data_IF_357305743011
#
_entry.id   IF_357305743011
#
_cell.length_a   1.000
_cell.length_b   1.000
_cell.length_c   1.000
_cell.angle_alpha   90.00
_cell.angle_beta   90.00
_cell.angle_gamma   90.00
#
_symmetry.space_group_name_H-M   'P 1'
#
loop_
_entity.id
_entity.type
_entity.pdbx_description
1 polymer ?
#
# COMPACT_ATOMS: atom_id res chain seq x y z
N UNK A 1 13.91 22.79 -32.86
CA UNK A 1 13.14 21.70 -31.97
C UNK A 1 13.51 21.41 -31.18
N UNK A 2 12.48 21.26 -30.12
CA UNK A 2 12.64 21.51 -29.02
C UNK A 2 12.57 19.45 -28.56
N UNK A 3 11.37 19.10 -28.93
CA UNK A 3 10.61 17.73 -28.99
C UNK A 3 10.04 17.66 -30.66
N UNK A 4 10.51 16.29 -31.24
CA UNK A 4 9.69 16.18 -32.29
C UNK A 4 8.85 14.27 -32.14
N UNK A 5 8.10 13.94 -32.46
CA UNK A 5 7.09 12.72 -32.70
C UNK A 5 6.98 12.47 -34.02
N UNK A 6 7.56 11.53 -34.45
CA UNK A 6 7.28 10.90 -35.74
C UNK A 6 6.86 9.57 -35.72
N UNK A 7 5.73 9.76 -36.08
CA UNK A 7 4.81 8.05 -35.95
C UNK A 7 5.41 7.05 -36.97
N UNK A 8 5.70 6.09 -35.93
CA UNK A 8 6.25 4.76 -36.65
C UNK A 8 5.24 4.39 -37.71
N UNK A 9 6.04 3.87 -39.54
CA UNK A 9 4.75 3.18 -40.27
C UNK A 9 4.25 1.75 -39.64
N UNK A 10 3.13 2.55 -39.50
CA UNK A 10 2.55 1.00 -39.42
C UNK A 10 2.14 -0.13 -40.23
N UNK A 11 3.42 -1.05 -40.35
CA UNK A 11 3.74 -2.17 -40.49
C UNK A 11 2.48 -2.91 -39.62
N UNK A 12 2.09 -3.94 -40.39
CA UNK A 12 1.22 -5.05 -39.49
C UNK A 12 2.15 -5.75 -38.81
N UNK A 13 2.12 -5.77 -37.50
CA UNK A 13 3.28 -6.12 -36.26
C UNK A 13 3.03 -7.47 -36.74
N UNK A 14 3.83 -8.12 -36.52
CA UNK A 14 4.39 -9.61 -36.40
C UNK A 14 3.24 -10.08 -34.94
N UNK A 15 2.58 -11.13 -35.33
CA UNK A 15 1.12 -11.27 -33.99
C UNK A 15 2.30 -11.89 -32.81
N UNK A 16 1.90 -11.76 -31.99
CA UNK A 16 2.86 -12.13 -30.58
C UNK A 16 2.30 -13.40 -30.62
N UNK A 17 3.40 -14.40 -29.92
CA UNK A 17 2.95 -15.59 -29.70
C UNK A 17 2.12 -15.48 -28.54
N UNK A 18 1.09 -16.83 -28.42
CA UNK A 18 -0.09 -16.69 -27.64
C UNK A 18 0.70 -16.91 -26.14
N UNK A 19 0.16 -16.42 -25.08
CA UNK A 19 0.39 -16.04 -23.55
C UNK A 19 0.17 -17.56 -23.48
N UNK A 20 1.15 -18.06 -22.30
CA UNK A 20 1.73 -18.95 -21.65
C UNK A 20 0.65 -19.16 -20.77
N UNK A 21 0.90 -20.62 -19.92
CA UNK A 21 -0.21 -20.31 -18.98
C UNK A 21 0.88 -20.31 -17.61
N UNK A 22 0.49 -19.79 -16.29
CA UNK A 22 1.28 -19.97 -15.50
C UNK A 22 1.65 -21.13 -15.24
N UNK A 23 3.27 -21.35 -14.57
CA UNK A 23 3.40 -22.69 -14.21
C UNK A 23 3.27 -23.13 -12.89
N UNK A 24 3.64 -24.19 -12.63
CA UNK A 24 3.22 -24.53 -11.45
C UNK A 24 4.35 -24.19 -10.27
N UNK A 25 3.45 -23.48 -9.18
CA UNK A 25 4.88 -22.90 -8.16
C UNK A 25 5.81 -23.66 -7.55
N UNK A 26 6.06 -24.64 -7.63
CA UNK A 26 7.22 -25.52 -7.37
C UNK A 26 8.22 -25.60 -8.43
N UNK A 27 7.50 -25.23 -9.85
CA UNK A 27 8.75 -25.45 -10.79
C UNK A 27 8.77 -24.24 -11.40
N UNK A 28 8.37 -22.93 -10.60
CA UNK A 28 9.04 -21.98 -10.31
C UNK A 28 10.33 -21.79 -10.05
N UNK A 29 11.47 -21.30 -10.49
CA UNK A 29 13.09 -21.48 -9.45
C UNK A 29 12.93 -20.31 -8.08
N UNK A 30 12.24 -19.29 -8.87
CA UNK A 30 12.67 -18.36 -7.53
C UNK A 30 11.68 -17.23 -7.04
N UNK A 31 11.89 -16.91 -5.52
CA UNK A 31 10.84 -16.12 -4.96
C UNK A 31 10.54 -14.78 -5.63
N UNK A 32 11.22 -14.09 -6.70
CA UNK A 32 10.77 -13.11 -7.45
C UNK A 32 9.92 -13.47 -8.23
N UNK A 33 10.02 -14.44 -9.11
CA UNK A 33 9.16 -15.02 -10.20
C UNK A 33 8.03 -15.74 -9.42
N UNK A 34 7.88 -15.73 -8.41
CA UNK A 34 6.75 -16.49 -7.50
C UNK A 34 5.83 -15.26 -6.86
N UNK A 35 6.61 -14.22 -6.53
CA UNK A 35 5.80 -13.09 -6.07
C UNK A 35 5.21 -12.76 -7.45
N UNK A 36 5.85 -12.24 -8.77
CA UNK A 36 5.90 -11.77 -9.63
C UNK A 36 4.39 -12.56 -10.34
N UNK A 37 4.90 -13.75 -10.41
CA UNK A 37 3.49 -14.48 -10.78
C UNK A 37 2.11 -14.42 -10.06
N UNK A 38 1.91 -14.36 -9.04
CA UNK A 38 1.40 -14.04 -7.62
C UNK A 38 0.56 -12.95 -8.07
N UNK A 39 1.42 -11.67 -8.23
CA UNK A 39 0.95 -10.39 -8.56
C UNK A 39 0.50 -10.05 -9.68
N UNK A 40 0.90 -10.78 -10.75
CA UNK A 40 -0.39 -10.74 -12.40
C UNK A 40 -1.52 -11.28 -12.01
N UNK A 41 -1.80 -12.57 -11.88
CA UNK A 41 -2.76 -13.62 -11.32
C UNK A 41 -3.70 -12.49 -10.51
N UNK A 42 -3.50 -12.01 -9.55
CA UNK A 42 -4.00 -11.35 -9.19
C UNK A 42 -4.82 -9.90 -9.31
N UNK A 43 -3.93 -9.17 -10.08
CA UNK A 43 -3.98 -7.93 -10.56
C UNK A 43 -5.02 -8.11 -11.52
N UNK A 44 -4.72 -9.00 -12.49
CA UNK A 44 -5.81 -9.68 -13.72
C UNK A 44 -7.22 -10.56 -13.24
N UNK A 45 -6.99 -10.75 -12.34
CA UNK A 45 -8.10 -11.61 -11.95
C UNK A 45 -8.25 -12.93 -12.51
N UNK A 46 -7.23 -13.42 -12.21
CA UNK A 46 -7.26 -14.87 -13.21
C UNK A 46 -8.36 -15.79 -13.17
N UNK A 47 -8.97 -15.95 -14.02
CA UNK A 47 -10.65 -16.93 -14.12
C UNK A 47 -10.37 -18.25 -12.91
N UNK A 48 -8.96 -18.74 -13.17
CA UNK A 48 -8.73 -20.43 -12.91
C UNK A 48 -7.46 -20.60 -11.86
N UNK A 49 -6.65 -19.48 -11.89
CA UNK A 49 -5.73 -19.54 -11.29
C UNK A 49 -5.76 -18.13 -9.78
N UNK A 50 -5.36 -18.70 -8.66
CA UNK A 50 -5.16 -18.23 -7.63
C UNK A 50 -3.84 -17.86 -6.95
N UNK A 51 -3.58 -16.26 -6.62
CA UNK A 51 -2.30 -16.27 -5.92
C UNK A 51 -1.70 -16.87 -4.94
N UNK A 52 -2.57 -17.60 -3.96
CA UNK A 52 -2.18 -17.81 -2.71
C UNK A 52 -1.24 -18.95 -2.92
N UNK A 53 -1.36 -20.40 -3.58
CA UNK A 53 -0.48 -21.05 -4.03
C UNK A 53 1.15 -20.75 -4.30
N UNK A 54 1.46 -19.65 -5.21
CA UNK A 54 2.57 -18.52 -5.12
C UNK A 54 3.30 -18.17 -4.21
N UNK A 55 2.50 -17.37 -3.23
CA UNK A 55 3.06 -17.03 -2.51
C UNK A 55 3.32 -17.95 -0.95
N UNK A 56 2.40 -18.92 -1.07
CA UNK A 56 2.51 -19.94 0.63
C UNK A 56 4.20 -20.63 0.03
N UNK A 57 4.46 -20.86 -1.87
CA UNK A 57 5.23 -21.53 -2.25
C UNK A 57 7.03 -20.68 -1.72
N UNK A 58 6.74 -19.56 -1.82
CA UNK A 58 7.57 -18.79 -1.45
C UNK A 58 7.93 -18.40 -0.29
N UNK A 59 6.64 -18.40 1.07
CA UNK A 59 6.90 -18.69 2.06
C UNK A 59 7.46 -20.00 2.80
N UNK A 60 7.23 -21.21 1.96
CA UNK A 60 8.20 -22.28 2.35
C UNK A 60 9.34 -22.04 2.07
N UNK A 61 10.00 -21.58 1.19
CA UNK A 61 11.36 -21.24 1.05
C UNK A 61 11.78 -20.62 1.52
N UNK A 62 11.67 -19.13 1.89
CA UNK A 62 11.38 -18.31 2.88
C UNK A 62 10.65 -17.82 3.70
N UNK A 63 10.53 -18.33 4.70
CA UNK A 63 9.46 -17.66 5.80
C UNK A 63 9.55 -16.33 6.22
N UNK A 64 10.54 -15.62 5.91
CA UNK A 64 10.80 -13.97 6.14
C UNK A 64 10.69 -13.55 4.92
N UNK A 65 10.64 -13.72 3.64
CA UNK A 65 10.29 -13.03 2.58
C UNK A 65 10.08 -11.84 2.84
N UNK A 66 10.49 -10.43 2.46
CA UNK A 66 9.54 -9.35 2.90
C UNK A 66 8.60 -9.18 1.90
N UNK A 67 8.57 -9.42 0.73
CA UNK A 67 8.10 -8.50 -0.64
C UNK A 67 6.84 -9.86 -0.23
N UNK A 68 7.00 -11.05 -0.83
CA UNK A 68 5.98 -12.10 -0.17
C UNK A 68 4.88 -11.74 0.77
N UNK A 69 5.71 -11.87 2.01
CA UNK A 69 4.48 -11.83 3.21
C UNK A 69 3.77 -10.27 3.18
N UNK A 70 4.43 -9.30 2.90
CA UNK A 70 3.78 -7.91 2.34
C UNK A 70 2.45 -8.32 1.38
N UNK A 71 2.39 -9.25 0.31
CA UNK A 71 1.97 -9.20 -0.82
C UNK A 71 0.77 -9.86 -0.66
N UNK A 72 1.44 -10.75 0.44
CA UNK A 72 0.15 -12.11 0.78
C UNK A 72 -0.64 -11.49 1.89
N UNK A 73 -0.02 -10.73 2.67
CA UNK A 73 -0.51 -9.85 3.66
C UNK A 73 -1.75 -8.90 3.30
N UNK A 74 -1.20 -8.43 2.35
CA UNK A 74 -2.81 -7.52 1.15
C UNK A 74 -3.48 -8.13 0.73
N UNK A 75 -2.98 -9.70 0.39
CA UNK A 75 -4.28 -10.46 -0.60
C UNK A 75 -5.47 -10.37 1.22
N UNK A 76 -4.54 -11.12 1.96
CA UNK A 76 -5.61 -10.86 2.95
C UNK A 76 -6.52 -10.23 3.63
N UNK A 77 -5.89 -8.61 3.59
CA UNK A 77 -6.53 -7.91 3.91
C UNK A 77 -7.39 -7.31 2.90
N UNK A 78 -7.48 -7.14 1.44
CA UNK A 78 -8.61 -7.33 0.55
C UNK A 78 -9.70 -8.62 0.63
N UNK A 79 -9.35 -9.45 1.12
CA UNK A 79 -10.50 -10.43 1.72
C UNK A 79 -11.06 -10.26 2.88
N UNK A 80 -10.71 -9.27 4.08
CA UNK A 80 -11.40 -9.32 5.28
C UNK A 80 -10.42 -9.57 5.99
N UNK A 81 -9.65 -10.43 6.19
CA UNK A 81 -8.76 -10.99 7.23
C UNK A 81 -8.00 -10.55 7.55
N UNK A 82 -8.24 -9.32 8.50
CA UNK A 82 -7.04 -7.38 8.94
C UNK A 82 -6.14 -8.75 10.01
N UNK A 83 -6.10 -10.24 10.52
CA UNK A 83 -5.94 -10.41 11.88
C UNK A 83 -4.85 -11.13 11.00
N UNK A 84 -5.00 -12.13 9.97
CA UNK A 84 -4.19 -12.91 9.44
C UNK A 84 -3.20 -11.89 8.56
N UNK A 85 -3.51 -10.71 7.91
CA UNK A 85 -2.79 -9.86 7.56
C UNK A 85 -1.33 -8.95 8.19
N UNK A 86 -2.02 -8.51 9.27
CA UNK A 86 -1.05 -8.34 10.33
C UNK A 86 -0.03 -8.73 10.82
N UNK A 87 0.03 -10.00 10.71
CA UNK A 87 0.91 -10.89 11.10
C UNK A 87 2.25 -11.04 10.15
N UNK A 88 1.39 -11.05 8.59
CA UNK A 88 2.32 -11.66 7.44
C UNK A 88 2.90 -9.69 7.55
N UNK A 89 2.46 -8.80 7.89
CA UNK A 89 3.00 -7.49 8.08
C UNK A 89 3.62 -7.29 8.98
N UNK A 90 4.06 -7.63 10.36
CA UNK A 90 5.01 -8.16 10.99
C UNK A 90 5.87 -9.12 10.89
N UNK A 91 6.08 -10.29 9.98
CA UNK A 91 6.76 -10.60 9.50
C UNK A 91 7.87 -9.84 8.67
N UNK A 92 7.17 -9.37 7.86
CA UNK A 92 7.91 -8.46 6.63
C UNK A 92 8.87 -7.80 7.61
N UNK A 93 8.16 -6.65 8.43
CA UNK A 93 8.50 -5.76 9.43
C UNK A 93 9.87 -6.13 9.98
N UNK A 94 9.72 -7.10 10.33
CA UNK A 94 10.83 -8.06 11.27
C UNK A 94 12.19 -7.95 10.82
N UNK A 95 11.96 -8.63 9.29
CA UNK A 95 13.02 -8.69 8.25
C UNK A 95 13.62 -7.57 7.52
N UNK A 96 12.61 -7.09 7.64
CA UNK A 96 12.95 -5.35 7.00
C UNK A 96 14.02 -4.43 8.06
N UNK A 97 14.01 -4.56 9.41
CA UNK A 97 14.28 -4.09 10.05
C UNK A 97 15.53 -4.80 11.19
N UNK A 98 15.87 -6.04 10.44
CA UNK A 98 16.61 -6.68 11.22
C UNK A 98 18.25 -5.70 11.21
N UNK A 99 18.58 -5.11 10.04
CA UNK A 99 19.91 -4.75 9.84
C UNK A 99 19.84 -3.28 10.12
N UNK A 100 18.70 -2.49 10.01
CA UNK A 100 18.05 -0.86 9.94
C UNK A 100 17.07 -0.79 10.28
N UNK A 101 16.83 0.27 11.60
CA UNK A 101 15.63 0.41 12.31
C UNK A 101 15.06 1.02 11.22
N UNK A 102 15.44 2.17 10.17
CA UNK A 102 15.27 2.95 10.06
C UNK A 102 15.20 2.63 8.65
N UNK A 103 14.32 1.39 7.37
CA UNK A 103 14.20 1.12 6.30
C UNK A 103 13.94 2.15 5.21
N UNK A 104 14.43 1.96 4.15
CA UNK A 104 14.14 3.24 3.02
C UNK A 104 12.72 3.08 2.80
N UNK A 105 11.67 1.69 2.47
CA UNK A 105 10.51 1.58 2.18
C UNK A 105 10.18 1.06 3.94
N UNK A 106 9.00 1.77 3.29
CA UNK A 106 8.24 1.62 4.37
C UNK A 106 6.54 1.34 4.06
N UNK A 107 6.37 0.55 3.36
CA UNK A 107 4.86 0.15 2.81
C UNK A 107 4.81 -0.92 3.74
N UNK A 108 5.59 -1.92 4.20
CA UNK A 108 4.63 -2.81 5.41
C UNK A 108 4.44 -2.16 6.69
N UNK A 109 4.89 -1.27 6.90
CA UNK A 109 4.23 -0.32 7.87
C UNK A 109 3.24 0.67 7.51
N UNK A 110 2.90 1.05 6.10
CA UNK A 110 1.63 1.38 6.42
C UNK A 110 0.30 0.08 6.10
N UNK A 111 0.91 -0.57 5.18
CA UNK A 111 0.25 -2.24 5.50
C UNK A 111 -0.36 -2.40 6.28
N UNK A 112 0.28 -2.52 7.75
CA UNK A 112 0.21 -2.92 8.72
C UNK A 112 -0.73 -2.15 9.56
N UNK A 113 -0.40 -0.82 9.86
CA UNK A 113 -1.37 0.18 9.83
C UNK A 113 -2.96 0.11 9.13
N UNK A 114 -2.91 0.13 8.17
CA UNK A 114 -4.27 -0.31 7.80
C UNK A 114 -4.96 -1.51 8.40
N UNK A 115 -3.90 -2.55 8.34
CA UNK A 115 -4.93 -3.55 9.12
C UNK A 115 -4.85 -3.91 10.65
N UNK A 116 -4.45 -2.65 11.61
CA UNK A 116 -4.96 -2.59 12.86
C UNK A 116 -5.83 -1.59 12.99
N UNK A 117 -5.98 -0.40 11.81
CA UNK A 117 -7.07 0.60 11.75
C UNK A 117 -8.07 -0.12 11.58
N UNK A 118 -8.23 -1.39 11.04
CA UNK A 118 -9.74 -1.53 10.42
C UNK A 118 -10.11 -2.55 11.52
N UNK A 119 -9.21 -3.03 12.33
CA UNK A 119 -9.07 -4.09 13.72
C UNK A 119 -9.85 -3.14 14.62
N UNK A 120 -9.78 -2.26 14.57
CA UNK A 120 -10.36 -0.89 15.68
C UNK A 120 -9.16 -0.41 16.62
N UNK A 121 -7.69 -1.39 16.20
CA UNK A 121 -6.80 -0.64 17.03
C UNK A 121 -5.80 0.26 16.99
N UNK A 122 -6.41 1.35 17.18
CA UNK A 122 -5.93 2.81 16.36
C UNK A 122 -4.50 3.52 17.04
N UNK A 123 -4.67 3.19 18.19
CA UNK A 123 -3.60 3.49 19.01
C UNK A 123 -1.84 2.95 18.07
N UNK A 124 -2.04 1.61 17.72
CA UNK A 124 -0.80 0.88 17.54
C UNK A 124 -1.30 1.22 16.02
N UNK A 125 -2.27 1.69 15.23
CA UNK A 125 -2.68 2.03 13.78
C UNK A 125 -1.73 3.27 13.81
N UNK A 126 -1.85 4.51 14.72
CA UNK A 126 -1.16 5.82 14.44
C UNK A 126 0.22 5.77 14.61
N UNK A 127 1.18 4.64 15.42
CA UNK A 127 2.39 4.30 15.59
C UNK A 127 3.15 4.15 13.94
N UNK A 128 2.21 2.57 13.68
CA UNK A 128 2.35 1.99 12.38
C UNK A 128 2.38 3.38 11.10
N UNK A 129 1.54 4.09 11.33
CA UNK A 129 1.59 5.00 9.65
C UNK A 129 2.46 6.45 10.08
N UNK A 130 2.38 6.59 11.68
CA UNK A 130 3.45 7.42 11.61
C UNK A 130 5.23 7.28 11.23
N UNK A 131 5.29 6.04 11.46
CA UNK A 131 6.66 5.12 10.92
C UNK A 131 6.59 4.89 9.39
N UNK A 132 5.32 4.95 8.68
CA UNK A 132 5.51 4.99 7.14
C UNK A 132 5.63 6.14 6.59
N UNK A 133 4.85 7.52 7.40
CA UNK A 133 5.54 8.51 6.79
C UNK A 133 6.98 9.12 6.70
N UNK A 134 7.76 8.26 7.43
CA UNK A 134 8.67 8.66 7.25
C UNK A 134 9.31 8.22 5.93
N UNK A 135 8.92 7.29 4.56
CA UNK A 135 9.10 7.49 3.53
C UNK A 135 8.70 8.38 2.51
N UNK A 136 8.75 9.09 1.44
CA UNK A 136 8.10 9.82 0.72
C UNK A 136 6.81 9.08 -0.22
N UNK A 137 6.65 8.07 -0.15
CA UNK A 137 6.19 7.39 -1.22
C UNK A 137 4.68 7.25 -0.01
N UNK A 138 4.74 6.91 1.14
CA UNK A 138 3.60 6.36 2.16
C UNK A 138 3.13 7.76 2.43
N UNK A 139 3.70 8.83 2.64
CA UNK A 139 3.52 10.08 3.14
C UNK A 139 2.34 10.87 2.98
N UNK A 140 1.34 10.38 1.73
CA UNK A 140 0.67 11.29 1.61
C UNK A 140 -0.95 10.62 2.45
N UNK A 141 -0.70 8.85 2.46
CA UNK A 141 -1.62 8.50 3.08
C UNK A 141 -1.83 8.42 3.76
N UNK A 142 -0.24 7.59 4.49
CA UNK A 142 -0.04 7.86 5.76
C UNK A 142 -0.67 9.31 6.86
N UNK A 143 0.06 10.33 6.26
CA UNK A 143 -0.76 12.05 6.77
C UNK A 143 -2.52 11.75 6.65
N UNK A 144 -2.89 11.08 5.82
CA UNK A 144 -4.61 10.75 5.90
C UNK A 144 -5.07 10.15 7.31
N UNK A 145 -4.42 9.20 7.54
CA UNK A 145 -4.89 7.92 8.47
C UNK A 145 -4.34 8.80 9.56
N UNK A 146 -3.48 9.78 9.76
CA UNK A 146 -3.10 9.95 11.29
C UNK A 146 -4.10 11.49 11.37
N UNK A 147 -3.82 12.09 10.37
CA UNK A 147 -5.39 13.32 10.86
C UNK A 147 -7.19 12.98 11.01
N UNK A 148 -7.02 11.25 10.09
CA UNK A 148 -8.23 11.01 10.68
C UNK A 148 -8.37 10.89 12.10
N UNK A 149 -7.62 9.63 12.74
CA UNK A 149 -7.07 9.11 14.14
C UNK A 149 -7.48 10.48 14.75
N UNK A 150 -6.61 11.58 14.76
CA UNK A 150 -6.66 12.54 15.40
C UNK A 150 -7.88 13.74 15.27
N UNK A 151 -8.61 13.33 14.24
CA UNK A 151 -9.71 14.34 14.34
C UNK A 151 -11.00 13.02 15.28
N UNK A 152 -10.85 11.81 15.42
CA UNK A 152 -11.67 10.66 16.18
C UNK A 152 -11.41 11.23 17.94
N UNK A 153 -9.72 11.59 18.14
CA UNK A 153 -9.41 11.77 19.49
C UNK A 153 -10.03 13.61 19.52
N UNK A 154 -10.46 14.35 18.70
CA UNK A 154 -10.64 15.51 19.16
C UNK A 154 -9.62 16.81 18.95
N UNK A 155 -8.34 15.74 18.50
CA UNK A 155 -7.50 16.69 18.28
C UNK A 155 -6.84 17.79 17.51
N UNK A 156 -8.19 18.76 16.94
CA UNK A 156 -8.29 18.90 15.76
C UNK A 156 -7.26 19.82 14.81
N UNK A 157 -6.68 20.62 15.83
CA UNK A 157 -5.43 21.13 15.50
C UNK A 157 -4.37 20.32 14.86
N UNK A 158 -4.05 19.48 15.52
CA UNK A 158 -3.35 18.61 14.91
C UNK A 158 -3.32 17.57 13.89
N UNK A 159 -4.79 17.39 13.56
CA UNK A 159 -5.21 16.93 12.53
C UNK A 159 -5.38 17.64 11.71
N UNK A 160 -5.52 19.09 11.83
CA UNK A 160 -5.59 20.18 10.11
C UNK A 160 -4.01 20.33 10.00
N UNK A 161 -3.07 20.21 10.65
CA UNK A 161 -1.47 20.10 10.12
C UNK A 161 -1.47 18.49 9.42
N UNK A 162 -1.80 18.01 9.91
CA UNK A 162 -1.28 16.67 9.07
C UNK A 162 -1.85 16.61 8.06
N UNK A 163 -3.14 16.91 7.43
CA UNK A 163 -4.20 17.16 6.21
C UNK A 163 -3.70 18.08 5.39
N UNK A 164 -2.87 19.10 6.24
CA UNK A 164 -2.08 19.98 4.96
C UNK A 164 -0.78 19.50 4.69
N UNK A 165 -0.47 18.42 5.59
CA UNK A 165 1.23 17.80 4.92
C UNK A 165 0.55 16.63 4.15
N UNK A 166 -0.44 16.32 4.46
CA UNK A 166 -0.47 15.68 3.13
C UNK A 166 -0.71 15.95 1.72
N UNK A 167 -1.40 17.36 1.73
CA UNK A 167 -2.01 18.05 0.92
C UNK A 167 -1.14 18.21 -0.27
N UNK A 168 0.06 18.92 0.55
CA UNK A 168 0.99 19.40 0.18
C UNK A 168 1.93 18.71 -0.91
N UNK A 169 1.59 17.04 -0.02
CA UNK A 169 2.02 15.62 -1.13
C UNK A 169 1.05 15.63 -2.20
N UNK A 170 -0.34 15.80 -2.00
CA UNK A 170 -1.43 15.74 -3.59
C UNK A 170 -2.13 16.58 -3.29
N UNK A 171 -2.35 17.47 -3.91
CA UNK A 171 -3.20 18.53 -3.83
C UNK A 171 -4.38 18.25 -4.30
N UNK A 172 -4.37 17.37 -4.99
CA UNK A 172 -6.12 16.40 -5.71
C UNK A 172 -6.80 15.11 -4.85
N UNK A 173 -6.09 15.11 -3.70
CA UNK A 173 -6.52 14.06 -3.10
C UNK A 173 -8.07 14.70 -2.07
N UNK A 174 -8.86 13.92 -2.63
CA UNK A 174 -10.39 14.38 -2.31
C UNK A 174 -10.93 14.07 -0.81
N UNK A 175 -10.58 12.74 -0.52
CA UNK A 175 -10.61 12.58 0.48
C UNK A 175 -9.77 13.34 1.87
N UNK A 176 -8.76 13.67 1.61
CA UNK A 176 -7.88 14.29 2.65
C UNK A 176 -8.77 15.93 2.24
N UNK A 177 -8.89 16.44 1.10
CA UNK A 177 -9.59 17.72 1.50
C UNK A 177 -11.25 17.97 2.04
N UNK A 178 -11.82 16.48 2.45
CA UNK A 178 -12.83 16.60 2.98
C UNK A 178 -13.09 16.61 4.02
N UNK A 179 -12.08 15.60 4.73
CA UNK A 179 -11.63 15.59 5.91
C UNK A 179 -10.90 16.86 6.59
N UNK A 180 -10.20 17.84 5.85
CA UNK A 180 -9.57 19.02 5.91
C UNK A 180 -10.58 20.02 6.20
N UNK A 181 -12.11 19.80 5.78
CA UNK A 181 -13.01 20.74 5.54
C UNK A 181 -13.85 20.55 6.96
N UNK A 182 -14.34 19.40 7.00
CA UNK A 182 -14.80 18.51 8.35
C UNK A 182 -13.65 19.05 9.24
N UNK A 183 -12.54 19.15 9.92
CA UNK A 183 -11.73 19.65 10.80
C UNK A 183 -11.62 21.03 10.59
N UNK A 184 -11.45 22.13 9.70
CA UNK A 184 -11.76 23.48 9.94
C UNK A 184 -13.61 23.61 10.26
N UNK A 185 -14.46 23.22 9.76
CA UNK A 185 -15.67 23.30 10.70
C UNK A 185 -15.85 22.90 11.80
N UNK A 186 -14.95 21.89 12.51
CA UNK A 186 -14.99 21.67 13.90
C UNK A 186 -13.89 22.44 14.58
N UNK A 187 -12.90 23.41 14.39
CA UNK A 187 -12.70 24.62 14.61
C UNK A 187 -13.05 25.88 14.49
N UNK A 188 -14.22 25.83 14.01
CA UNK A 188 -15.07 26.77 14.08
C UNK A 188 -14.72 27.97 12.78
N UNK A 189 -13.98 27.84 11.75
CA UNK A 189 -12.93 28.31 10.75
C UNK A 189 -13.92 27.67 9.63
N UNK A 190 -15.19 27.58 9.75
CA UNK A 190 -16.06 27.56 8.40
C UNK A 190 -15.78 27.56 6.92
N UNK A 191 -15.24 29.26 7.27
CA UNK A 191 -15.27 29.94 5.69
C UNK A 191 -13.99 29.75 4.81
N UNK A 192 -13.09 29.04 5.84
CA UNK A 192 -11.55 28.56 5.06
C UNK A 192 -12.47 26.87 4.41
N UNK A 193 -12.79 26.23 4.87
CA UNK A 193 -13.34 25.00 4.84
C UNK A 193 -14.12 25.19 3.50
N UNK A 194 -14.51 26.13 2.51
CA UNK A 194 -15.26 26.73 1.09
C UNK A 194 -13.87 26.83 -0.03
N UNK A 195 -12.63 27.09 0.84
CA UNK A 195 -11.92 27.55 -0.45
C UNK A 195 -10.93 26.26 -0.53
#
# INVERSE_FOLDING_TARGET
>A
LLVEYQAENEGIPELACPAEAARDPEEIRTNEELLLTGQHIEQHRHATYLPDPYYLEGMKRDKGDIRINNAYGMLLFRRGDFVGAEKHFRIAIKRLTWRSPNPYNSEAYYNLGLALFYQGKKEDAFDAFYKASWSNEQQEMSFYYLSAIETERKNFETALELAEKGLVKNAHNIKMRGLKAIVLRKLGRGQKAYE
#
